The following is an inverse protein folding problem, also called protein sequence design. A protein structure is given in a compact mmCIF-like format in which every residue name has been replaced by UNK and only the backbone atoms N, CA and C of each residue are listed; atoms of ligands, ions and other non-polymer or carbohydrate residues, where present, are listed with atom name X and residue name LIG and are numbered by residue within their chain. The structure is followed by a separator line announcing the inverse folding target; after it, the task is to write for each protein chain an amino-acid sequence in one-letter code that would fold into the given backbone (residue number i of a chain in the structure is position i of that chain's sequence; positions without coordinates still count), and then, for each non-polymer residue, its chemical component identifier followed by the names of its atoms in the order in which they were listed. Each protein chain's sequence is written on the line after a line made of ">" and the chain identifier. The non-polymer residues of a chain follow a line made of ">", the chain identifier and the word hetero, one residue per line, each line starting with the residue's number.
data_IF_262707089486
#
_entry.id   IF_262707089486
#
_cell.length_a   1.000
_cell.length_b   1.000
_cell.length_c   1.000
_cell.angle_alpha   90.00
_cell.angle_beta   90.00
_cell.angle_gamma   90.00
#
_symmetry.space_group_name_H-M   'P 1'
#
loop_
_entity.id
_entity.type
_entity.pdbx_description
1 polymer ?
#
# COMPACT_ATOMS: atom_id res chain seq x y z
N UNK A 1 -0.84 -24.26 -17.99
CA UNK A 1 -1.25 -23.01 -17.01
C UNK A 1 -2.49 -22.32 -17.11
N UNK A 2 -3.61 -21.71 -17.70
CA UNK A 2 -4.74 -21.62 -17.88
C UNK A 2 -5.54 -22.63 -17.25
N UNK A 3 -5.43 -23.69 -17.46
CA UNK A 3 -5.80 -25.03 -16.99
C UNK A 3 -6.31 -25.69 -15.41
N UNK A 4 -4.97 -24.65 -14.63
CA UNK A 4 -4.87 -24.90 -12.91
C UNK A 4 -5.41 -23.44 -12.27
N UNK A 5 -5.65 -22.28 -13.27
CA UNK A 5 -6.04 -21.15 -12.78
C UNK A 5 -7.74 -21.73 -12.23
N UNK A 6 -7.99 -21.89 -13.75
CA UNK A 6 -9.62 -22.46 -13.96
C UNK A 6 -9.93 -23.42 -12.85
N UNK A 7 -8.79 -24.56 -11.69
CA UNK A 7 -9.10 -24.86 -10.74
C UNK A 7 -9.37 -24.35 -9.29
N UNK A 8 -9.50 -23.26 -9.23
CA UNK A 8 -9.63 -22.47 -8.15
C UNK A 8 -8.49 -22.13 -7.50
N UNK A 9 -7.62 -22.75 -7.44
CA UNK A 9 -5.84 -22.98 -6.52
C UNK A 9 -4.69 -22.01 -6.91
N UNK A 10 -5.42 -20.66 -8.11
CA UNK A 10 -4.24 -19.39 -7.86
C UNK A 10 -3.72 -18.65 -6.76
N UNK A 11 -2.87 -18.33 -6.85
CA UNK A 11 -2.36 -17.41 -5.66
C UNK A 11 -3.19 -16.01 -6.27
N UNK A 12 -3.13 -15.39 -5.32
CA UNK A 12 -3.74 -13.51 -5.67
C UNK A 12 -2.28 -13.26 -5.30
N UNK A 13 -1.75 -12.36 -6.36
CA UNK A 13 -0.81 -11.97 -6.77
C UNK A 13 -0.29 -10.38 -5.56
N UNK A 14 -1.60 -9.59 -5.04
CA UNK A 14 -1.61 -8.63 -4.17
C UNK A 14 -1.31 -9.38 -2.50
N UNK A 15 -2.20 -10.66 -2.52
CA UNK A 15 -2.25 -10.88 -1.80
C UNK A 15 -1.03 -11.67 -1.04
N UNK A 16 -0.63 -12.36 -1.76
CA UNK A 16 1.15 -13.10 -1.82
C UNK A 16 2.08 -12.15 -1.66
N UNK A 17 1.95 -10.97 -2.28
CA UNK A 17 3.53 -9.96 -1.92
C UNK A 17 3.13 -9.05 -0.54
N UNK A 18 1.45 -9.00 -0.38
CA UNK A 18 1.32 -8.39 0.50
C UNK A 18 1.37 -8.90 1.72
N UNK A 19 1.55 -10.41 2.15
CA UNK A 19 2.25 -11.12 3.28
C UNK A 19 3.23 -10.69 3.05
N UNK A 20 4.34 -10.58 2.24
CA UNK A 20 5.36 -11.12 2.36
C UNK A 20 6.15 -8.99 2.99
N UNK A 21 5.07 -8.21 2.91
CA UNK A 21 5.41 -6.90 3.76
C UNK A 21 5.13 -7.02 5.06
N UNK A 22 3.58 -7.71 5.34
CA UNK A 22 3.31 -7.78 6.70
C UNK A 22 3.74 -8.48 7.63
N UNK A 23 4.84 -9.46 7.53
CA UNK A 23 5.58 -10.44 7.58
C UNK A 23 6.70 -9.36 8.08
N UNK A 24 7.64 -8.80 7.13
CA UNK A 24 8.58 -7.64 7.52
C UNK A 24 7.98 -6.90 8.89
N UNK A 25 6.67 -6.29 8.26
CA UNK A 25 6.33 -5.07 9.36
C UNK A 25 5.98 -5.85 10.54
N UNK A 26 5.74 -7.27 10.99
CA UNK A 26 5.53 -7.69 12.35
C UNK A 26 6.74 -8.15 12.97
N UNK A 27 8.16 -8.83 12.22
CA UNK A 27 9.40 -8.76 12.61
C UNK A 27 10.09 -7.42 12.90
N UNK A 28 9.79 -6.22 12.50
CA UNK A 28 10.16 -5.16 12.69
C UNK A 28 9.45 -4.73 14.06
N UNK A 29 7.73 -4.69 14.41
CA UNK A 29 7.26 -3.82 15.76
C UNK A 29 7.68 -5.07 16.51
N UNK A 30 8.15 -6.60 16.41
CA UNK A 30 8.57 -7.25 17.59
C UNK A 30 9.85 -7.69 18.21
N UNK A 31 11.00 -7.33 16.88
CA UNK A 31 12.17 -7.04 17.19
C UNK A 31 12.40 -8.73 17.29
N UNK A 32 11.49 -9.84 17.09
CA UNK A 32 11.80 -11.21 17.51
C UNK A 32 12.43 -11.38 16.05
N UNK A 33 13.69 -11.92 15.88
CA UNK A 33 14.73 -12.38 14.68
C UNK A 33 14.81 -13.94 15.08
N UNK A 34 14.30 -14.74 16.31
CA UNK A 34 13.97 -16.20 16.40
C UNK A 34 12.88 -16.26 15.66
N UNK A 35 11.70 -15.69 15.07
CA UNK A 35 10.96 -15.67 14.46
C UNK A 35 11.10 -15.04 13.10
N UNK A 36 11.56 -14.29 12.55
CA UNK A 36 12.20 -13.94 11.07
C UNK A 36 12.86 -15.59 10.69
N UNK A 37 14.05 -16.07 11.22
CA UNK A 37 15.07 -16.98 11.12
C UNK A 37 13.86 -18.91 11.37
N UNK A 38 13.31 -18.89 11.52
CA UNK A 38 11.92 -20.37 11.96
C UNK A 38 11.44 -19.55 10.44
N UNK A 39 10.99 -18.81 10.14
CA UNK A 39 10.21 -18.57 8.86
C UNK A 39 10.87 -18.31 7.52
N UNK A 40 12.47 -18.19 7.27
CA UNK A 40 12.58 -17.33 6.17
C UNK A 40 12.55 -18.18 5.44
N UNK A 41 13.25 -19.82 5.13
CA UNK A 41 12.81 -20.65 4.45
C UNK A 41 11.58 -20.43 3.58
N UNK A 42 10.22 -20.48 4.34
CA UNK A 42 8.83 -20.06 3.77
C UNK A 42 8.67 -18.61 2.83
N UNK A 43 8.94 -17.58 3.77
CA UNK A 43 9.25 -16.03 3.66
C UNK A 43 9.78 -16.40 1.45
N UNK A 44 11.20 -16.95 1.53
CA UNK A 44 11.66 -17.14 0.02
C UNK A 44 11.32 -17.82 -0.74
N UNK A 45 10.25 -18.59 -0.02
CA UNK A 45 9.31 -19.59 -1.17
C UNK A 45 8.22 -19.33 -1.35
N UNK A 46 7.53 -18.12 -0.74
CA UNK A 46 6.43 -17.46 -1.43
C UNK A 46 6.74 -16.18 -2.12
N UNK A 47 7.96 -15.04 -1.68
CA UNK A 47 8.19 -14.94 -3.31
C UNK A 47 8.95 -15.51 -4.67
N UNK A 48 9.30 -16.63 -4.46
CA UNK A 48 10.22 -17.40 -5.35
C UNK A 48 8.98 -17.89 -6.10
N UNK A 49 8.15 -17.86 -5.64
CA UNK A 49 6.98 -18.09 -6.39
C UNK A 49 6.56 -17.57 -7.65
N UNK A 50 6.58 -16.24 -7.40
CA UNK A 50 6.74 -14.99 -8.62
C UNK A 50 7.99 -15.98 -10.15
N UNK A 51 8.99 -16.36 -9.86
CA UNK A 51 10.22 -16.45 -10.61
C UNK A 51 9.89 -18.15 -10.89
N UNK A 52 8.90 -18.89 -10.79
CA UNK A 52 8.91 -19.77 -11.86
C UNK A 52 8.56 -19.89 -13.12
N UNK A 53 8.34 -21.04 -13.69
CA UNK A 53 8.11 -21.03 -15.29
C UNK A 53 6.86 -20.53 -15.06
N UNK A 54 6.63 -19.80 -16.18
CA UNK A 54 5.09 -19.14 -16.20
C UNK A 54 4.72 -18.34 -15.03
N UNK A 55 5.52 -18.08 -14.20
CA UNK A 55 5.09 -17.42 -13.47
C UNK A 55 4.76 -15.49 -13.40
N UNK A 56 4.41 -15.44 -12.95
CA UNK A 56 4.25 -13.59 -12.42
C UNK A 56 5.50 -12.59 -13.12
N UNK A 57 6.60 -13.10 -12.68
CA UNK A 57 7.94 -12.46 -12.82
C UNK A 57 8.98 -13.73 -13.74
N UNK A 58 8.18 -14.84 -14.38
CA UNK A 58 8.94 -15.96 -15.00
C UNK A 58 10.52 -15.76 -15.32
N UNK A 59 10.81 -14.35 -15.87
CA UNK A 59 12.06 -13.97 -16.86
C UNK A 59 12.87 -13.43 -15.30
N UNK A 60 12.42 -13.06 -14.28
CA UNK A 60 13.04 -12.07 -13.28
C UNK A 60 13.72 -10.96 -13.80
N UNK A 61 13.07 -10.37 -14.47
CA UNK A 61 13.40 -9.03 -14.44
C UNK A 61 12.86 -7.51 -13.34
N UNK A 62 12.07 -8.14 -12.60
CA UNK A 62 11.30 -7.15 -11.48
C UNK A 62 10.43 -6.82 -11.56
N UNK A 63 9.24 -6.99 -13.10
CA UNK A 63 7.99 -6.73 -13.57
C UNK A 63 6.85 -8.23 -13.61
N UNK A 64 5.98 -7.91 -13.18
CA UNK A 64 5.02 -8.99 -13.27
C UNK A 64 3.74 -8.90 -14.36
N UNK A 65 4.34 -9.62 -15.17
CA UNK A 65 3.94 -10.10 -16.90
C UNK A 65 2.86 -10.95 -17.10
N UNK A 66 2.80 -11.97 -16.43
CA UNK A 66 2.19 -13.03 -16.22
C UNK A 66 0.65 -12.94 -15.74
N UNK A 67 -0.31 -13.85 -15.55
CA UNK A 67 -1.57 -14.09 -15.35
C UNK A 67 -1.52 -13.71 -13.85
N UNK A 68 -2.30 -12.66 -13.41
CA UNK A 68 -2.12 -11.94 -11.95
C UNK A 68 -3.41 -12.11 -11.36
N UNK A 69 -3.87 -13.26 -10.62
CA UNK A 69 -5.30 -12.95 -9.87
C UNK A 69 -5.50 -12.28 -8.91
N UNK A 70 -6.00 -11.33 -8.23
CA UNK A 70 -6.41 -10.63 -7.28
C UNK A 70 -7.25 -9.94 -7.16
N UNK A 71 -7.25 -9.37 -5.83
CA UNK A 71 -8.17 -8.49 -5.28
C UNK A 71 -9.99 -8.14 -5.80
N UNK A 72 -9.44 -7.95 -7.53
CA UNK A 72 -10.73 -7.80 -8.14
C UNK A 72 -11.56 -8.69 -8.66
N UNK A 73 -11.19 -10.09 -8.10
CA UNK A 73 -11.80 -11.52 -8.96
C UNK A 73 -11.81 -11.71 -10.26
N UNK A 74 -10.46 -10.67 -10.69
CA UNK A 74 -10.27 -11.52 -12.16
C UNK A 74 -8.83 -11.64 -12.15
N UNK A 75 -8.29 -11.87 -13.22
CA UNK A 75 -6.74 -11.95 -13.68
C UNK A 75 -6.12 -11.27 -14.30
N UNK A 76 -5.09 -10.16 -14.39
CA UNK A 76 -4.58 -9.15 -14.98
C UNK A 76 -3.79 -9.81 -15.93
N UNK A 77 -3.57 -9.48 -16.96
CA UNK A 77 -2.72 -9.59 -18.00
C UNK A 77 -1.55 -8.83 -18.22
N UNK A 78 -0.38 -8.74 -18.33
CA UNK A 78 0.64 -7.90 -18.17
C UNK A 78 0.75 -6.78 -17.42
N UNK A 79 1.99 -6.16 -17.11
CA UNK A 79 2.40 -5.58 -15.67
C UNK A 79 1.20 -4.18 -15.87
N UNK A 80 0.66 -4.03 -14.60
CA UNK A 80 0.09 -2.84 -14.06
C UNK A 80 0.62 -2.23 -12.48
N UNK A 81 -0.19 -0.93 -12.33
CA UNK A 81 0.55 -0.75 -10.93
C UNK A 81 0.17 -1.59 -10.00
N UNK A 82 -1.17 -1.53 -10.08
CA UNK A 82 -1.31 -2.38 -8.56
C UNK A 82 -0.35 -3.31 -7.83
N UNK A 83 -0.60 -4.80 -9.52
CA UNK A 83 0.52 -5.62 -8.58
C UNK A 83 1.66 -5.03 -8.73
N UNK A 84 2.42 -4.41 -9.58
CA UNK A 84 3.51 -3.89 -9.39
C UNK A 84 4.54 -2.91 -8.55
N UNK A 85 3.56 -2.53 -7.28
CA UNK A 85 3.25 -1.81 -6.29
C UNK A 85 3.77 -2.49 -5.19
N UNK A 86 2.91 -3.70 -4.96
CA UNK A 86 3.04 -4.57 -4.27
C UNK A 86 3.98 -5.51 -4.45
N UNK A 87 4.66 -5.79 -5.78
CA UNK A 87 6.00 -6.97 -5.89
C UNK A 87 7.04 -6.14 -5.21
N UNK A 88 7.49 -4.74 -5.79
CA UNK A 88 8.29 -3.46 -5.11
C UNK A 88 8.71 -3.63 -4.31
N UNK A 89 7.51 -3.53 -3.38
CA UNK A 89 7.11 -3.53 -2.01
C UNK A 89 7.69 -4.96 -1.01
N UNK A 90 7.56 -5.75 -1.57
CA UNK A 90 7.80 -7.28 -1.54
C UNK A 90 9.03 -7.71 -1.31
N UNK A 91 9.71 -7.13 -2.73
CA UNK A 91 11.36 -7.42 -2.93
C UNK A 91 11.82 -6.53 -1.86
N UNK A 92 11.70 -5.18 -1.58
CA UNK A 92 12.42 -4.35 -0.72
C UNK A 92 11.96 -4.61 0.89
N UNK A 93 11.50 -5.32 1.08
CA UNK A 93 10.89 -5.87 2.73
C UNK A 93 12.02 -7.33 2.37
N UNK A 94 11.86 -8.42 1.20
CA UNK A 94 13.24 -9.38 1.24
C UNK A 94 14.21 -9.23 1.54
N UNK A 95 14.69 -8.43 0.99
CA UNK A 95 15.94 -7.60 0.46
C UNK A 95 16.41 -6.62 2.21
N UNK A 96 15.97 -6.63 3.24
CA UNK A 96 15.94 -6.22 4.45
C UNK A 96 15.84 -7.55 5.55
N UNK A 97 15.15 -8.24 5.18
CA UNK A 97 14.72 -9.04 5.99
C UNK A 97 16.01 -10.67 5.63
N UNK A 98 16.51 -10.28 4.27
CA UNK A 98 17.75 -11.17 3.54
C UNK A 98 19.23 -10.60 4.53
N UNK A 99 19.33 -9.47 4.59
CA UNK A 99 20.07 -8.64 5.06
C UNK A 99 20.41 -9.04 6.85
N UNK A 100 19.18 -9.26 7.47
CA UNK A 100 19.22 -9.73 8.57
C UNK A 100 19.52 -11.15 8.96
N UNK A 101 19.50 -11.65 7.94
CA UNK A 101 19.52 -12.96 7.91
C UNK A 101 21.01 -13.64 7.12
N UNK A 102 21.98 -13.02 6.98
CA UNK A 102 22.55 -12.85 5.97
C UNK A 102 22.84 -13.63 4.97
N UNK A 103 22.26 -13.66 4.49
CA UNK A 103 21.71 -15.06 3.00
C UNK A 103 22.20 -13.48 2.02
N UNK A 104 23.04 -13.17 1.55
CA UNK A 104 23.81 -12.19 1.15
C UNK A 104 23.62 -12.30 -0.60
N UNK A 105 22.77 -13.42 -0.98
CA UNK A 105 22.43 -14.06 -2.50
C UNK A 105 21.71 -13.70 -2.80
N UNK A 106 20.84 -14.21 -1.89
CA UNK A 106 19.11 -13.80 -1.90
C UNK A 106 18.92 -12.33 -1.84
N UNK A 107 20.10 -11.16 -0.69
CA UNK A 107 19.69 -9.99 -0.17
C UNK A 107 20.35 -9.01 -2.36
N UNK A 108 21.31 -9.48 -2.36
CA UNK A 108 21.75 -9.14 -3.71
C UNK A 108 20.28 -9.42 -5.08
N UNK A 109 19.91 -10.47 -4.88
CA UNK A 109 18.99 -10.83 -5.94
C UNK A 109 17.67 -10.18 -5.79
N UNK A 110 17.17 -9.41 -4.94
CA UNK A 110 15.76 -9.01 -4.01
C UNK A 110 16.18 -7.31 -4.54
N UNK A 111 17.31 -6.96 -4.61
CA UNK A 111 17.75 -5.62 -4.55
C UNK A 111 17.77 -5.41 -6.27
N UNK A 112 18.51 -6.27 -6.71
CA UNK A 112 18.37 -6.10 -8.16
C UNK A 112 17.33 -6.00 -8.90
N UNK A 113 16.46 -7.05 -9.15
CA UNK A 113 14.88 -6.88 -8.97
C UNK A 113 14.49 -5.70 -8.68
N UNK A 114 14.29 -5.15 -7.59
CA UNK A 114 13.23 -4.32 -6.89
C UNK A 114 14.21 -2.88 -8.04
N UNK A 115 15.48 -2.89 -8.07
CA UNK A 115 15.72 -1.29 -8.97
C UNK A 115 15.33 -1.66 -10.61
N UNK A 116 15.29 -2.75 -10.57
CA UNK A 116 15.58 -2.60 -12.28
C UNK A 116 13.52 -2.52 -12.56
N UNK A 117 12.85 -3.68 -11.72
CA UNK A 117 11.27 -3.30 -11.34
C UNK A 117 10.98 -1.72 -11.34
N UNK A 118 11.42 -1.01 -10.44
CA UNK A 118 11.30 0.42 -10.10
C UNK A 118 11.20 1.37 -11.41
N UNK A 119 12.78 1.15 -11.63
CA UNK A 119 13.02 2.13 -13.20
C UNK A 119 12.17 1.41 -14.21
N UNK A 120 11.85 0.73 -14.23
CA UNK A 120 10.69 0.18 -15.94
C UNK A 120 9.72 0.31 -15.62
N UNK A 121 8.47 0.32 -14.17
CA UNK A 121 7.32 0.34 -14.23
C UNK A 121 7.45 2.18 -14.32
N UNK A 122 8.27 2.98 -13.66
CA UNK A 122 8.50 4.67 -14.03
C UNK A 122 8.46 5.02 -15.17
N UNK A 123 9.30 4.40 -15.84
CA UNK A 123 9.45 4.73 -17.44
C UNK A 123 8.44 4.32 -18.52
N UNK A 124 7.53 3.23 -18.39
CA UNK A 124 7.09 2.15 -18.91
C UNK A 124 5.50 2.41 -18.54
N UNK A 125 4.65 2.78 -17.06
CA UNK A 125 3.42 2.35 -16.62
C UNK A 125 2.97 3.74 -16.77
N UNK A 126 3.88 5.00 -16.14
CA UNK A 126 3.84 6.14 -16.00
C UNK A 126 3.17 7.36 -17.26
N UNK A 127 2.37 7.76 -17.23
CA UNK A 127 2.06 8.08 -18.71
C UNK A 127 1.57 9.53 -18.66
N UNK A 128 3.02 10.28 -17.44
CA UNK A 128 2.89 11.84 -16.93
C UNK A 128 1.78 12.46 -16.45
N UNK A 129 0.52 11.30 -15.66
CA UNK A 129 -0.64 11.96 -14.88
C UNK A 129 -0.85 10.45 -13.66
N UNK A 130 -0.70 9.51 -14.26
CA UNK A 130 -1.18 8.18 -13.22
C UNK A 130 -0.51 6.99 -14.19
N UNK A 131 -0.50 5.59 -13.53
CA UNK A 131 0.47 4.85 -13.74
C UNK A 131 -1.01 3.68 -14.72
N UNK A 132 -0.43 3.18 -16.25
CA UNK A 132 -1.51 2.27 -16.93
C UNK A 132 -1.51 1.03 -16.78
N UNK A 133 -2.17 0.54 -16.82
CA UNK A 133 -1.76 -1.00 -17.23
C UNK A 133 -1.60 -1.89 -18.44
N UNK A 134 -0.39 -1.83 -18.92
CA UNK A 134 0.14 -2.58 -19.90
C UNK A 134 0.01 -4.11 -20.31
N UNK A 135 -1.53 -3.93 -21.19
CA UNK A 135 -2.44 -5.58 -20.92
C UNK A 135 -1.38 -6.24 -22.33
N UNK A 136 -0.92 -7.86 -22.18
CA UNK A 136 -0.03 -8.96 -22.71
C UNK A 136 -1.35 -9.30 -23.62
N UNK A 137 -0.86 -10.05 -24.38
CA UNK A 137 -1.96 -11.33 -24.96
C UNK A 137 -1.76 -12.51 -23.89
N UNK A 138 -2.84 -12.98 -23.45
CA UNK A 138 -2.38 -14.54 -22.13
C UNK A 138 -1.90 -15.61 -22.49
N UNK A 139 -1.92 -15.71 -24.24
CA UNK A 139 -0.97 -16.98 -24.92
C UNK A 139 0.50 -16.84 -25.49
N UNK A 140 0.78 -15.76 -25.58
CA UNK A 140 1.72 -15.12 -26.22
C UNK A 140 2.30 -14.84 -25.16
N UNK A 141 2.19 -13.52 -24.35
CA UNK A 141 2.59 -12.97 -23.22
C UNK A 141 2.92 -11.60 -24.42
N UNK A 142 3.17 -11.40 -25.49
CA UNK A 142 2.91 -10.12 -26.12
C UNK A 142 2.43 -9.02 -25.49
N UNK A 143 2.77 -7.52 -25.53
CA UNK A 143 2.34 -6.54 -25.78
C UNK A 143 1.24 -6.63 -26.63
N UNK A 144 -0.13 -5.52 -26.25
CA UNK A 144 -1.34 -5.46 -27.20
C UNK A 144 -1.16 -4.35 -27.79
N UNK A 145 -1.03 -3.87 -28.79
CA UNK A 145 -1.62 -2.46 -29.01
C UNK A 145 -3.05 -2.13 -29.09
N UNK A 146 -3.08 -1.25 -28.23
CA UNK A 146 -4.56 -1.28 -27.61
C UNK A 146 -5.14 0.38 -28.25
N UNK A 147 -4.27 0.58 -29.15
CA UNK A 147 -5.20 1.57 -30.02
C UNK A 147 -5.19 1.31 -31.67
N UNK A 148 -5.22 0.09 -31.62
CA UNK A 148 -5.36 -1.09 -32.89
C UNK A 148 -6.71 -1.41 -32.88
N UNK A 149 -7.93 -0.97 -33.38
CA UNK A 149 -9.27 -1.36 -33.72
C UNK A 149 -9.37 -2.92 -33.73
N UNK A 150 -8.52 -3.62 -34.47
CA UNK A 150 -8.33 -5.22 -34.61
C UNK A 150 -7.81 -6.31 -33.45
N UNK A 151 -7.48 -5.30 -32.77
CA UNK A 151 -6.79 -5.60 -31.01
C UNK A 151 -7.48 -6.51 -30.22
N UNK A 152 -8.38 -7.81 -30.45
CA UNK A 152 -8.60 -8.51 -29.21
C UNK A 152 -7.99 -8.42 -27.72
N UNK A 153 -8.41 -7.71 -27.26
CA UNK A 153 -8.29 -7.29 -25.59
C UNK A 153 -8.99 -8.39 -24.73
N UNK A 154 -8.08 -9.06 -24.02
CA UNK A 154 -8.97 -9.90 -22.98
C UNK A 154 -9.88 -9.19 -22.11
N UNK A 155 -11.41 -9.47 -21.63
CA UNK A 155 -12.22 -9.14 -20.64
C UNK A 155 -11.82 -8.68 -19.00
N UNK A 156 -12.24 -7.92 -18.91
CA UNK A 156 -11.95 -7.65 -17.26
C UNK A 156 -10.46 -6.81 -16.89
N UNK A 157 -9.84 -6.30 -18.72
CA UNK A 157 -8.81 -5.08 -17.72
C UNK A 157 -8.86 -4.01 -17.36
N UNK A 158 -7.57 -3.55 -16.83
CA UNK A 158 -7.45 -1.74 -16.52
C UNK A 158 -7.31 -1.13 -17.28
N UNK A 159 -6.51 -1.30 -18.51
CA UNK A 159 -5.94 -0.50 -19.08
C UNK A 159 -5.47 0.65 -19.34
N UNK A 160 -5.90 1.75 -19.46
CA UNK A 160 -5.54 3.58 -19.57
C UNK A 160 -6.73 3.64 -18.58
N UNK A 161 -7.19 3.10 -17.49
CA UNK A 161 -7.96 3.35 -16.32
C UNK A 161 -6.94 4.42 -14.93
N UNK A 162 -7.15 5.09 -14.35
CA UNK A 162 -7.00 5.60 -13.32
C UNK A 162 -7.71 4.94 -12.12
N UNK A 163 -7.01 4.01 -11.77
CA UNK A 163 -7.33 3.14 -10.55
C UNK A 163 -7.22 3.89 -9.24
N UNK A 164 -7.97 3.68 -7.95
CA UNK A 164 -8.15 4.40 -7.03
C UNK A 164 -7.18 3.93 -6.29
N UNK A 165 -6.43 2.41 -6.01
CA UNK A 165 -5.88 1.57 -5.23
C UNK A 165 -4.26 1.37 -6.07
N UNK A 166 -3.75 1.87 -7.27
CA UNK A 166 -2.80 1.56 -8.26
C UNK A 166 -1.53 1.78 -7.05
N UNK A 167 -1.85 2.83 -6.16
CA UNK A 167 -0.73 2.88 -5.52
C UNK A 167 -0.94 2.21 -3.47
N UNK A 168 -1.24 1.56 -3.57
CA UNK A 168 -1.64 0.10 -2.64
C UNK A 168 -0.20 -0.26 -1.99
N UNK A 169 0.31 -0.63 -2.69
CA UNK A 169 1.91 -1.22 -2.16
C UNK A 169 2.53 0.04 -1.96
N UNK A 170 2.43 1.48 -2.72
CA UNK A 170 3.39 2.44 -2.02
C UNK A 170 2.98 2.26 -1.01
N UNK A 171 1.33 3.05 -0.33
CA UNK A 171 0.71 2.87 0.69
C UNK A 171 1.75 1.71 1.67
N UNK A 172 1.10 0.73 1.52
CA UNK A 172 2.16 -0.05 2.61
C UNK A 172 3.39 -0.11 3.00
N UNK A 173 4.02 -0.02 1.43
CA UNK A 173 5.67 0.33 1.87
C UNK A 173 6.15 1.77 3.03
N UNK A 174 5.01 2.67 2.84
CA UNK A 174 5.34 4.14 3.68
C UNK A 174 4.95 3.54 5.19
N UNK A 175 4.05 2.71 5.88
CA UNK A 175 3.55 1.86 6.55
C UNK A 175 4.82 0.92 6.90
N UNK A 176 5.22 0.49 6.77
CA UNK A 176 6.16 -0.86 6.83
C UNK A 176 7.54 0.25 6.95
N UNK A 177 7.97 1.34 6.58
CA UNK A 177 8.99 2.12 6.73
C UNK A 177 10.11 1.65 5.45
N UNK A 178 9.86 0.74 4.54
CA UNK A 178 10.69 0.56 3.15
C UNK A 178 10.89 2.40 2.16
N UNK A 179 9.90 3.30 2.68
CA UNK A 179 10.32 4.57 1.40
C UNK A 179 9.31 4.27 0.28
N UNK A 180 10.12 5.20 -0.74
CA UNK A 180 9.15 5.11 -1.89
C UNK A 180 9.49 3.94 -3.18
N UNK A 181 9.12 3.62 -3.54
CA UNK A 181 8.91 2.38 -4.69
C UNK A 181 9.35 2.70 -6.28
N UNK A 182 8.88 4.02 -6.20
CA UNK A 182 9.00 4.53 -7.28
C UNK A 182 9.08 6.18 -7.30
N UNK A 183 9.47 6.51 -8.42
CA UNK A 183 9.85 8.43 -8.08
C UNK A 183 9.03 9.34 -7.38
N UNK A 184 9.04 9.90 -6.22
CA UNK A 184 8.38 10.41 -5.64
C UNK A 184 7.10 11.30 -6.17
N UNK A 185 7.88 12.26 -7.21
CA UNK A 185 7.38 13.49 -8.16
C UNK A 185 6.22 12.17 -8.94
N UNK A 186 6.02 11.27 -9.46
CA UNK A 186 5.00 10.46 -9.75
C UNK A 186 4.22 9.79 -9.30
N UNK A 187 4.42 9.51 -7.72
CA UNK A 187 3.48 8.89 -7.19
C UNK A 187 2.84 10.43 -6.43
N UNK A 188 3.46 11.63 -6.29
CA UNK A 188 2.25 12.39 -5.38
C UNK A 188 1.37 13.11 -6.99
N UNK A 189 1.61 12.93 -8.09
CA UNK A 189 1.34 13.31 -9.19
C UNK A 189 0.04 12.39 -9.63
N UNK A 190 0.04 11.05 -9.35
CA UNK A 190 -0.85 9.65 -9.49
C UNK A 190 -2.13 10.34 -8.57
N UNK A 191 -1.78 10.43 -7.12
CA UNK A 191 -2.51 10.75 -6.17
C UNK A 191 -3.33 12.10 -6.58
N UNK A 192 -2.75 13.19 -7.14
CA UNK A 192 -3.73 14.30 -7.70
C UNK A 192 -4.43 13.95 -8.73
N UNK A 193 -4.00 12.78 -9.87
CA UNK A 193 -5.23 12.39 -10.81
C UNK A 193 -6.27 11.61 -10.21
N UNK A 194 -5.82 10.68 -9.15
CA UNK A 194 -7.30 10.30 -8.51
C UNK A 194 -7.98 11.11 -7.94
N UNK A 195 -7.87 12.03 -7.66
CA UNK A 195 -8.57 13.00 -7.07
C UNK A 195 -8.94 13.61 -7.91
N UNK A 196 -8.55 13.86 -9.03
CA UNK A 196 -9.23 14.85 -10.04
C UNK A 196 -9.80 13.81 -10.83
N UNK A 197 -9.78 12.70 -11.39
CA UNK A 197 -10.84 12.19 -12.39
C UNK A 197 -11.65 10.92 -11.58
N UNK A 198 -11.51 10.39 -10.04
CA UNK A 198 -12.24 9.37 -9.46
C UNK A 198 -12.94 9.79 -8.10
N UNK A 199 -12.49 11.79 -7.69
CA UNK A 199 -13.36 11.62 -6.88
C UNK A 199 -14.72 12.42 -7.44
N UNK A 200 -15.42 12.09 -6.87
CA UNK A 200 -16.90 12.46 -7.27
C UNK A 200 -17.97 13.40 -5.96
N UNK A 201 -18.54 14.21 -6.16
CA UNK A 201 -19.31 15.48 -5.28
C UNK A 201 -20.89 14.96 -4.98
N UNK A 202 -21.27 13.64 -6.32
CA UNK A 202 -22.38 13.81 -6.19
C UNK A 202 -22.85 12.44 -6.92
N UNK A 203 -23.29 11.04 -6.30
CA UNK A 203 -23.33 10.23 -7.31
C UNK A 203 -25.25 9.65 -8.04
N UNK A 204 -25.61 10.86 -7.57
CA UNK A 204 -27.06 10.99 -8.53
C UNK A 204 -27.47 10.42 -10.26
N UNK A 205 -26.48 10.99 -10.65
CA UNK A 205 -26.19 10.53 -12.32
C UNK A 205 -25.48 9.34 -12.66
N UNK A 206 -24.39 8.32 -11.59
CA UNK A 206 -23.50 7.63 -11.56
C UNK A 206 -23.96 6.33 -12.08
N UNK A 207 -23.44 5.61 -13.41
CA UNK A 207 -23.88 4.51 -13.49
C UNK A 207 -23.38 3.15 -12.87
N UNK A 208 -24.14 2.82 -11.95
CA UNK A 208 -23.39 1.54 -11.45
C UNK A 208 -23.20 0.49 -12.24
N UNK A 209 -22.06 -0.27 -12.11
CA UNK A 209 -22.22 -1.72 -13.09
C UNK A 209 -23.14 -2.93 -12.74
N UNK A 210 -22.96 -3.12 -11.03
CA UNK A 210 -22.85 -4.44 -9.93
C UNK A 210 -23.51 -3.36 -9.10
N UNK A 211 -22.65 -2.87 -7.74
CA UNK A 211 -23.42 -3.34 -6.24
C UNK A 211 -22.96 -0.89 -6.40
N UNK A 212 -23.92 -0.94 -5.52
CA UNK A 212 -23.85 0.60 -5.03
C UNK A 212 -23.42 0.74 -3.76
N UNK A 213 -22.48 1.24 -3.28
CA UNK A 213 -22.27 1.45 -1.48
C UNK A 213 -21.86 3.11 -1.20
N UNK A 214 -22.25 4.15 -2.82
CA UNK A 214 -22.37 5.70 -2.55
C UNK A 214 -23.75 5.63 -3.23
N UNK A 215 -24.78 6.24 -2.55
CA UNK A 215 -25.94 6.91 -3.24
C UNK A 215 -26.21 8.67 -3.52
N UNK A 216 -27.38 8.33 -4.03
CA UNK A 216 -27.50 9.89 -4.41
C UNK A 216 -26.47 11.15 -4.72
N UNK A 217 -26.98 12.23 -2.87
CA UNK A 217 -25.92 13.27 -3.22
C UNK A 217 -24.60 12.46 -2.11
N UNK A 218 -24.44 11.87 -2.31
CA UNK A 218 -22.87 11.49 -1.04
C UNK A 218 -22.00 11.53 -2.19
N UNK A 219 -20.68 11.99 -2.05
CA UNK A 219 -19.44 11.95 -1.91
C UNK A 219 -18.84 10.81 -1.74
N UNK A 220 -17.37 10.52 -3.07
CA UNK A 220 -16.69 9.49 -2.70
C UNK A 220 -15.78 9.46 -3.89
N UNK A 221 -14.57 8.44 -3.71
CA UNK A 221 -13.48 7.90 -4.73
C UNK A 221 -14.11 6.93 -5.52
N UNK A 222 -14.09 6.98 -6.44
CA UNK A 222 -14.41 6.08 -7.68
C UNK A 222 -13.45 4.96 -7.78
N UNK A 223 -14.18 4.32 -8.08
CA UNK A 223 -12.60 2.72 -7.62
C UNK A 223 -11.82 2.78 -9.42
N UNK A 224 -12.94 3.05 -10.62
CA UNK A 224 -11.42 3.49 -11.78
C UNK A 224 -12.58 4.14 -12.45
N UNK A 225 -11.77 5.33 -13.16
CA UNK A 225 -12.39 5.79 -14.17
C UNK A 225 -10.79 6.43 -15.57
N UNK A 226 -11.62 6.70 -16.50
CA UNK A 226 -10.81 6.48 -17.97
C UNK A 226 -11.05 7.78 -18.41
N UNK A 227 -9.92 8.54 -18.36
CA UNK A 227 -9.87 10.02 -18.91
C UNK A 227 -9.31 9.79 -20.31
N UNK A 228 -8.46 8.80 -20.56
CA UNK A 228 -8.06 8.54 -21.79
C UNK A 228 -8.29 7.36 -22.59
N UNK A 229 -9.89 6.75 -22.45
CA UNK A 229 -10.41 5.89 -23.30
C UNK A 229 -10.38 4.75 -22.57
N UNK A 230 -12.09 3.75 -22.81
CA UNK A 230 -12.23 3.19 -21.35
C UNK A 230 -12.40 1.77 -22.88
N UNK A 231 -11.97 0.76 -21.93
CA UNK A 231 -11.88 -0.48 -22.36
C UNK A 231 -13.52 -1.09 -23.12
N UNK A 232 -14.08 -1.80 -23.63
CA UNK A 232 -15.09 -2.25 -23.76
C UNK A 232 -15.76 -3.39 -22.71
N UNK A 233 -14.90 -3.77 -21.91
CA UNK A 233 -15.47 -5.21 -20.67
C UNK A 233 -14.16 -4.60 -19.62
N UNK A 234 -14.38 -3.25 -19.01
CA UNK A 234 -13.08 -3.43 -17.87
C UNK A 234 -13.96 -4.13 -16.68
N UNK A 235 -12.95 -4.61 -16.34
CA UNK A 235 -12.90 -5.17 -14.35
C UNK A 235 -14.42 -4.61 -13.82
N UNK A 236 -15.10 -5.86 -13.13
CA UNK A 236 -16.39 -5.51 -12.91
C UNK A 236 -16.60 -4.59 -11.97
N UNK A 237 -15.87 -4.45 -10.61
CA UNK A 237 -15.77 -3.30 -9.80
C UNK A 237 -15.20 -2.11 -10.16
N UNK A 238 -15.38 -1.85 -11.31
CA UNK A 238 -15.38 -0.19 -11.79
C UNK A 238 -15.91 0.73 -11.42
N UNK A 239 -17.43 0.80 -11.15
CA UNK A 239 -17.96 1.41 -10.92
C UNK A 239 -18.66 1.46 -9.52
N UNK A 240 -17.61 1.12 -8.82
CA UNK A 240 -18.13 1.27 -7.00
C UNK A 240 -17.20 1.98 -6.60
N UNK A 241 -17.50 2.22 -5.09
CA UNK A 241 -16.72 3.20 -4.15
C UNK A 241 -16.57 1.99 -2.83
N UNK A 242 -15.50 1.73 -2.49
CA UNK A 242 -14.72 1.15 -1.89
C UNK A 242 -14.19 1.82 -0.70
N UNK A 243 -14.57 1.87 0.57
CA UNK A 243 -14.21 2.52 1.79
C UNK A 243 -12.98 2.00 2.30
N UNK A 244 -12.14 0.89 2.27
CA UNK A 244 -11.27 0.48 2.13
C UNK A 244 -9.92 0.97 1.59
N UNK A 245 -10.04 0.87 0.08
CA UNK A 245 -9.17 1.51 -0.86
C UNK A 245 -9.29 3.25 -0.92
N UNK A 246 -10.48 4.16 -0.60
CA UNK A 246 -10.61 5.12 -0.32
C UNK A 246 -9.52 6.00 0.70
N UNK A 247 -9.47 4.95 2.00
CA UNK A 247 -8.66 5.06 3.05
C UNK A 247 -7.50 5.24 2.47
N UNK A 248 -6.75 3.96 1.59
CA UNK A 248 -5.61 3.87 1.16
C UNK A 248 -4.90 4.97 0.49
N UNK A 249 -5.82 5.14 -0.45
CA UNK A 249 -5.68 6.44 -0.98
C UNK A 249 -5.62 7.48 -0.08
N UNK A 250 -6.10 8.16 0.80
CA UNK A 250 -6.46 9.16 1.70
C UNK A 250 -4.98 9.03 2.64
N UNK A 251 -4.63 8.03 2.91
CA UNK A 251 -3.39 7.72 3.75
C UNK A 251 -2.12 7.85 2.94
N UNK A 252 -2.53 7.46 1.32
CA UNK A 252 -1.30 8.05 0.34
C UNK A 252 -0.68 9.37 0.49
N UNK A 253 -2.40 10.28 -0.12
CA UNK A 253 -2.25 12.18 0.04
C UNK A 253 -1.63 12.36 1.48
N UNK A 254 -1.97 11.72 2.02
CA UNK A 254 -1.18 12.79 4.02
C UNK A 254 0.46 12.03 3.55
N UNK A 255 0.55 11.06 3.42
CA UNK A 255 2.34 10.85 3.39
C UNK A 255 2.86 11.34 1.91
N UNK A 256 2.08 12.22 1.37
CA UNK A 256 2.75 12.98 0.36
C UNK A 256 2.68 14.79 0.30
N UNK A 257 1.69 15.38 2.25
CA UNK A 257 1.48 16.23 2.49
C UNK A 257 0.66 16.85 1.57
N UNK A 258 -0.61 15.97 0.91
CA UNK A 258 -2.07 16.20 0.36
C UNK A 258 -2.91 16.24 1.37
N UNK A 259 -2.47 17.11 2.46
CA UNK A 259 -3.81 16.97 3.62
C UNK A 259 -5.15 17.29 3.67
N UNK A 260 -5.20 18.22 2.47
CA UNK A 260 -7.05 18.53 2.38
C UNK A 260 -7.32 17.45 1.50
N UNK A 261 -7.05 17.27 0.43
CA UNK A 261 -7.75 16.56 -0.41
C UNK A 261 -7.76 14.56 0.82
N UNK A 262 -6.99 14.88 1.13
CA UNK A 262 -7.16 13.19 1.68
C UNK A 262 -8.24 13.42 3.37
N UNK A 263 -8.08 14.50 3.98
CA UNK A 263 -9.58 14.83 4.67
C UNK A 263 -10.43 14.95 4.01
N UNK A 264 -10.78 15.54 2.97
CA UNK A 264 -12.25 15.62 1.95
C UNK A 264 -12.58 14.25 1.58
N UNK A 265 -11.70 13.41 1.43
CA UNK A 265 -11.76 11.92 1.20
C UNK A 265 -12.17 11.24 2.53
N UNK A 266 -11.45 11.40 3.22
CA UNK A 266 -11.93 10.76 4.99
C UNK A 266 -13.34 11.40 5.59
N UNK A 267 -13.63 12.59 5.19
CA UNK A 267 -14.99 13.17 5.33
C UNK A 267 -16.48 12.64 4.76
N UNK A 268 -16.45 12.34 3.24
CA UNK A 268 -16.65 11.82 2.57
C UNK A 268 -17.15 10.26 2.90
N UNK A 269 -16.29 9.90 3.34
CA UNK A 269 -16.42 8.12 3.95
C UNK A 269 -17.47 8.47 5.54
N UNK A 270 -16.91 9.26 6.17
CA UNK A 270 -17.68 9.10 7.39
C UNK A 270 -19.00 9.70 7.40
N UNK A 271 -18.88 11.16 6.17
CA UNK A 271 -20.25 11.70 6.39
C UNK A 271 -21.44 10.20 5.76
N UNK A 272 -20.50 9.02 4.67
CA UNK A 272 -21.71 8.09 4.11
C UNK A 272 -22.21 7.05 5.72
N UNK A 273 -21.31 6.84 6.74
CA UNK A 273 -21.43 6.03 7.73
C UNK A 273 -21.53 6.89 9.53
N UNK A 274 -22.51 7.76 9.23
CA UNK A 274 -22.38 8.86 10.48
C UNK A 274 -23.60 8.17 11.66
N UNK A 275 -24.06 7.20 10.96
CA UNK A 275 -25.24 6.52 12.28
C UNK A 275 -26.28 7.23 12.07
N UNK A 276 -27.15 8.04 10.96
CA UNK A 276 -27.96 8.27 10.75
C UNK A 276 -28.11 7.31 9.45
N UNK A 277 -27.24 7.62 8.14
CA UNK A 277 -27.54 6.70 6.62
C UNK A 277 -26.58 5.51 7.41
N UNK A 278 -25.94 5.45 7.87
CA UNK A 278 -26.00 3.84 7.60
C UNK A 278 -24.98 3.80 9.25
N UNK A 279 -24.69 2.32 9.49
CA UNK A 279 -24.44 2.16 10.73
C UNK A 279 -22.68 2.13 10.52
N UNK A 280 -21.63 2.80 11.17
CA UNK A 280 -20.36 2.82 11.44
C UNK A 280 -19.41 1.86 11.58
N UNK A 281 -20.32 0.65 12.01
CA UNK A 281 -19.37 -0.51 12.37
C UNK A 281 -19.79 -1.59 11.24
N UNK A 282 -20.78 -1.67 9.88
CA UNK A 282 -21.21 -2.03 9.17
C UNK A 282 -20.90 -1.99 7.78
N UNK A 283 -20.10 -2.93 7.34
CA UNK A 283 -19.61 -2.65 5.74
C UNK A 283 -20.90 -3.58 4.96
N UNK A 284 -21.46 -2.91 4.36
CA UNK A 284 -22.45 -3.50 3.35
C UNK A 284 -22.22 -4.74 2.58
N UNK A 285 -20.95 -4.79 2.43
CA UNK A 285 -20.17 -5.66 1.31
C UNK A 285 -20.45 -7.19 1.75
N UNK A 286 -20.15 -8.49 1.37
CA UNK A 286 -20.25 -9.92 1.81
C UNK A 286 -20.97 -9.95 2.96
N UNK A 287 -22.40 -9.90 3.13
CA UNK A 287 -23.04 -9.94 3.95
C UNK A 287 -22.25 -9.82 5.07
N UNK A 288 -22.31 -8.29 5.34
CA UNK A 288 -21.93 -7.62 6.16
C UNK A 288 -20.52 -7.93 7.04
N UNK A 289 -20.21 -8.41 6.40
CA UNK A 289 -18.69 -9.40 6.72
C UNK A 289 -17.30 -9.09 7.02
N UNK A 290 -17.08 -8.00 5.35
CA UNK A 290 -16.00 -7.23 5.58
C UNK A 290 -15.70 -6.11 6.17
N UNK A 291 -14.34 -5.69 6.70
CA UNK A 291 -13.99 -4.55 7.19
C UNK A 291 -12.88 -3.73 7.18
N UNK A 292 -12.94 -3.62 5.51
CA UNK A 292 -12.48 -2.44 4.49
C UNK A 292 -11.89 -1.38 5.60
N UNK A 293 -13.32 -0.95 6.19
CA UNK A 293 -12.68 0.63 7.07
C UNK A 293 -11.86 0.62 8.31
N UNK A 294 -11.29 -0.50 8.96
CA UNK A 294 -9.92 -0.97 9.34
C UNK A 294 -8.91 -0.40 8.76
N UNK A 295 -8.74 0.08 7.22
CA UNK A 295 -7.47 0.91 6.64
C UNK A 295 -7.59 2.55 7.19
N UNK A 296 -8.84 3.06 8.10
CA UNK A 296 -8.84 3.98 8.44
C UNK A 296 -7.80 4.68 9.85
N UNK A 297 -6.88 3.33 10.12
CA UNK A 297 -6.03 3.36 11.17
C UNK A 297 -4.62 3.78 10.81
N UNK A 298 -4.49 3.39 9.43
CA UNK A 298 -2.89 3.90 9.04
C UNK A 298 -3.01 5.55 8.45
N UNK A 299 -4.71 5.94 8.50
CA UNK A 299 -4.47 8.15 8.40
C UNK A 299 -3.90 8.20 9.70
N UNK A 300 -4.16 7.70 10.80
CA UNK A 300 -3.59 7.92 12.57
C UNK A 300 -1.94 7.63 12.14
N UNK A 301 -1.27 7.14 11.68
CA UNK A 301 -0.38 6.56 11.20
C UNK A 301 0.45 7.90 10.29
N UNK A 302 -0.04 7.66 9.46
CA UNK A 302 0.64 8.65 8.52
C UNK A 302 0.18 10.72 9.11
N UNK A 303 -0.37 10.65 9.63
CA UNK A 303 -0.86 11.68 10.41
C UNK A 303 0.85 12.10 11.44
N UNK A 304 0.80 11.01 11.97
CA UNK A 304 1.43 11.48 13.49
C UNK A 304 3.04 11.00 12.82
N UNK A 305 3.17 10.47 11.22
CA UNK A 305 4.42 10.51 10.81
C UNK A 305 5.36 8.80 11.75
N UNK A 306 4.25 7.92 12.31
CA UNK A 306 4.48 7.24 13.39
C UNK A 306 5.30 5.85 12.72
N UNK A 307 6.30 5.86 12.86
CA UNK A 307 7.09 4.38 12.58
C UNK A 307 7.88 3.68 14.02
N UNK A 308 8.05 3.02 14.17
CA UNK A 308 9.03 1.95 15.07
C UNK A 308 9.75 0.60 14.60
N UNK A 309 10.70 0.52 15.00
CA UNK A 309 11.51 -0.77 14.78
C UNK A 309 12.20 -1.36 15.89
N UNK A 310 11.84 -2.42 16.73
CA UNK A 310 12.08 -2.80 17.87
C UNK A 310 13.54 -3.53 17.04
N UNK A 311 13.86 -3.50 16.04
CA UNK A 311 14.92 -4.56 15.34
C UNK A 311 16.05 -3.36 15.33
N UNK A 312 16.09 -2.39 15.01
CA UNK A 312 17.09 -0.85 15.22
C UNK A 312 16.51 -0.33 16.40
N UNK A 313 15.50 -0.23 17.27
CA UNK A 313 15.28 0.11 18.49
C UNK A 313 15.04 1.44 17.98
N UNK A 314 14.40 1.84 17.37
CA UNK A 314 14.13 3.65 16.38
C UNK A 314 12.46 3.82 16.40
N UNK A 315 12.21 5.08 16.61
CA UNK A 315 11.14 5.64 16.42
C UNK A 315 11.21 6.75 15.92
N UNK A 316 9.98 7.24 14.85
CA UNK A 316 10.09 7.84 14.40
C UNK A 316 8.54 9.48 14.38
N UNK A 317 8.33 10.07 13.68
CA UNK A 317 7.42 11.10 14.15
C UNK A 317 7.49 12.14 13.20
N UNK A 318 5.95 12.81 13.02
CA UNK A 318 6.06 14.19 12.18
C UNK A 318 7.15 15.10 13.24
N UNK A 319 7.47 16.40 12.24
CA UNK A 319 7.95 17.37 12.47
C UNK A 319 6.79 18.25 13.39
N UNK A 320 5.86 17.93 12.97
CA UNK A 320 4.62 19.09 13.70
C UNK A 320 4.42 19.24 15.03
N UNK A 321 4.25 20.06 15.95
CA UNK A 321 3.99 20.03 16.81
C UNK A 321 2.81 19.63 17.30
N UNK A 322 2.32 18.86 18.39
CA UNK A 322 1.30 18.11 18.93
C UNK A 322 1.51 17.30 19.69
N UNK A 323 0.47 15.99 20.32
CA UNK A 323 0.65 15.50 20.71
C UNK A 323 -0.17 13.88 20.19
N UNK A 324 0.56 12.84 19.99
CA UNK A 324 0.47 12.07 19.09
C UNK A 324 0.51 10.29 19.57
N UNK A 325 -0.43 9.86 19.88
CA UNK A 325 -0.52 8.37 19.83
C UNK A 325 0.93 7.07 19.38
N UNK A 326 0.97 6.33 20.49
CA UNK A 326 1.83 5.43 19.61
C UNK A 326 1.90 4.01 20.48
N UNK A 327 1.82 2.94 19.55
CA UNK A 327 1.85 1.51 19.89
C UNK A 327 3.24 0.80 19.16
N UNK A 328 3.11 -0.21 19.70
CA UNK A 328 4.20 -1.74 19.24
C UNK A 328 3.97 -2.70 19.36
N UNK A 329 2.46 -2.86 20.06
CA UNK A 329 1.93 -4.30 20.24
C UNK A 329 1.63 -4.54 21.52
N UNK A 330 3.19 -4.51 22.46
CA UNK A 330 3.50 -5.08 23.74
C UNK A 330 3.64 -3.69 24.82
N UNK A 331 3.48 -2.45 24.26
CA UNK A 331 3.87 -1.36 24.70
C UNK A 331 2.76 -0.46 23.99
N UNK A 332 2.25 0.45 25.19
CA UNK A 332 1.88 2.22 24.03
C UNK A 332 1.77 3.13 25.02
N UNK A 333 2.14 4.23 24.49
CA UNK A 333 1.69 5.61 25.42
C UNK A 333 1.20 7.05 24.49
N UNK A 334 2.30 8.10 24.40
CA UNK A 334 1.92 9.37 23.85
C UNK A 334 3.51 9.50 23.56
N UNK A 335 3.74 10.68 22.24
CA UNK A 335 4.52 11.14 22.31
C UNK A 335 4.36 12.59 22.00
N UNK A 336 4.81 13.69 23.01
CA UNK A 336 4.39 15.22 22.92
C UNK A 336 5.49 16.16 22.12
N UNK A 337 5.54 16.46 20.99
CA UNK A 337 6.55 17.63 20.18
C UNK A 337 6.11 18.86 19.95
N UNK A 338 7.20 19.79 20.59
CA UNK A 338 7.29 21.21 20.55
C UNK A 338 8.37 21.54 19.67
N UNK A 339 8.61 22.80 19.56
CA UNK A 339 9.61 23.39 18.30
C UNK A 339 10.97 22.84 18.59
N UNK A 340 11.01 22.70 20.03
CA UNK A 340 12.13 22.51 20.94
C UNK A 340 12.85 21.14 21.25
N UNK A 341 11.57 20.90 21.93
CA UNK A 341 11.88 18.99 22.52
C UNK A 341 10.85 18.03 21.66
N UNK A 342 10.83 16.89 22.33
CA UNK A 342 10.32 15.59 22.17
C UNK A 342 10.36 14.92 23.16
N UNK A 343 8.58 14.85 24.38
CA UNK A 343 8.46 14.19 25.69
C UNK A 343 8.14 12.36 24.90
N UNK A 344 8.57 11.73 24.98
CA UNK A 344 7.52 9.98 25.32
C UNK A 344 7.34 9.78 26.04
N UNK A 345 6.30 9.33 26.30
CA UNK A 345 5.53 8.81 27.57
C UNK A 345 4.92 7.65 27.61
N UNK A 346 5.45 6.70 28.34
CA UNK A 346 4.72 4.45 28.25
C UNK A 346 3.74 5.19 28.84
N UNK A 347 2.45 4.66 29.12
CA UNK A 347 1.21 4.74 29.96
C UNK A 347 0.98 3.20 30.29
N UNK A 348 1.70 2.25 29.36
CA UNK A 348 1.54 0.34 29.60
C UNK A 348 3.07 0.04 29.05
N UNK A 349 3.68 -0.94 29.75
CA UNK A 349 4.47 -1.46 29.30
C UNK A 349 5.67 -1.03 29.41
N UNK A 350 7.04 -1.43 28.53
CA UNK A 350 8.46 -0.98 28.37
C UNK A 350 8.76 0.04 27.17
N UNK A 351 9.96 0.67 26.90
CA UNK A 351 9.91 0.95 25.51
C UNK A 351 11.41 1.15 25.78
N UNK A 352 12.59 0.71 24.80
CA UNK A 352 13.63 1.09 24.56
C UNK A 352 13.92 1.62 23.22
N UNK A 353 15.22 2.53 23.02
CA UNK A 353 15.18 3.67 22.36
C UNK A 353 16.51 3.53 22.15
N UNK A 354 17.31 3.67 20.74
CA UNK A 354 18.45 4.20 20.49
C UNK A 354 18.39 5.00 19.28
N UNK A 355 17.47 5.29 18.61
CA UNK A 355 17.26 6.59 18.07
C UNK A 355 16.03 6.69 18.04
N UNK A 356 15.58 8.34 17.98
CA UNK A 356 14.54 9.22 17.91
C UNK A 356 14.20 9.56 16.56
N UNK A 357 13.48 9.82 15.69
CA UNK A 357 13.58 10.78 14.87
C UNK A 357 12.02 11.69 14.87
N UNK A 358 12.44 13.09 14.24
CA UNK A 358 11.11 14.16 14.22
C UNK A 358 11.57 14.39 13.14
N UNK A 359 10.66 14.50 12.30
CA UNK A 359 10.91 14.90 10.59
C UNK A 359 12.05 14.38 9.92
N UNK A 360 12.98 14.83 9.43
CA UNK A 360 14.21 14.79 8.85
C UNK A 360 15.24 14.31 9.98
N UNK A 361 15.18 14.86 11.61
CA UNK A 361 15.73 15.30 12.22
C UNK A 361 16.56 14.22 13.21
N UNK A 362 17.14 12.81 13.16
CA UNK A 362 17.53 12.22 14.03
C UNK A 362 18.66 12.44 15.04
N UNK A 363 17.87 11.92 16.28
CA UNK A 363 18.92 12.35 17.51
C UNK A 363 19.07 10.70 17.71
N UNK A 364 20.43 10.67 18.09
CA UNK A 364 20.88 8.94 18.95
C UNK A 364 21.10 9.32 20.61
N UNK A 365 20.14 8.16 21.02
CA UNK A 365 19.98 7.95 22.16
C UNK A 365 20.63 7.30 22.91
N UNK A 366 21.12 7.40 24.12
CA UNK A 366 22.14 6.67 24.97
C UNK A 366 21.11 6.21 26.53
N UNK A 367 21.05 4.66 26.51
CA UNK A 367 20.44 4.32 27.72
C UNK A 367 19.14 5.10 27.53
N UNK A 368 18.62 4.82 26.46
CA UNK A 368 16.63 5.46 26.31
C UNK A 368 16.23 4.23 27.10
N UNK A 369 15.49 3.79 28.35
CA UNK A 369 14.55 2.67 28.43
C UNK A 369 13.59 3.85 29.53
N UNK A 370 12.27 3.64 28.99
CA UNK A 370 11.40 4.25 29.98
C UNK A 370 10.45 2.65 30.24
N UNK A 371 9.79 2.45 31.90
CA UNK A 371 8.60 1.81 32.65
C UNK A 371 7.34 2.21 32.21
N UNK A 372 6.85 1.45 32.79
CA UNK A 372 5.17 2.18 32.86
C UNK A 372 5.04 3.11 33.47
N UNK A 373 4.15 4.18 32.83
CA UNK A 373 3.86 6.02 33.74
C UNK A 373 5.51 6.38 33.56
N UNK A 374 6.30 6.24 32.65
CA UNK A 374 7.46 7.07 32.91
C UNK A 374 7.52 7.99 31.86
N UNK A 375 8.08 9.03 31.87
CA UNK A 375 8.55 10.00 30.89
C UNK A 375 9.70 10.42 30.73
N UNK A 376 10.32 11.01 29.27
CA UNK A 376 11.59 11.03 29.11
C UNK A 376 11.67 12.64 27.79
N UNK A 377 11.91 13.77 28.10
CA UNK A 377 11.83 14.44 27.30
C UNK A 377 13.64 14.54 26.49
N UNK A 378 13.16 14.82 25.00
CA UNK A 378 14.97 14.67 24.63
C UNK A 378 14.97 16.39 23.67
N UNK A 379 15.96 16.72 23.79
CA UNK A 379 16.04 18.29 23.18
C UNK A 379 16.12 18.15 21.87
N UNK A 380 15.16 18.64 20.89
CA UNK A 380 15.87 19.11 19.06
C UNK A 380 16.32 19.90 19.43
N UNK A 381 17.46 20.45 19.98
CA UNK A 381 18.10 21.52 19.70
C UNK A 381 19.88 20.74 19.45
N UNK A 382 20.17 21.65 18.31
CA UNK A 382 21.29 20.99 17.70
C UNK A 382 22.52 21.43 18.74
#
# INVERSE_FOLDING_TARGET
>A
PLSEAAKGNSAAADGQMGCIMKFYRDWQLSGDSQFLKENWTQVKKVLSYAWTEHGWDGNQDGVMEGSQHNTMDVNYFGPNPQMGFWYLGALKAAEKMAHAMKDRAFEKKCRALFENGSEWLDNNLFNGEYYEHKITDPETFEFLDMNDPDTKIPDFQLGKGCLVDQLVGQYMAHICGLGYLAKKEHIRTTLKSIMRYNFKEDFSRHFNNMRSYVLGDEAGLLMASWPKGRLEVPFPYFAEVMTGFEYCAATGMIYEGMEEDALKCIRAIRDRHDGAKRNPFNETECGHHYARSMASWSAILAMSGYNYSAVDQSMRFTSRPGTYFWSNGSSWGTCTISHKDITVRVVKGSLKLSALTVGERTVRLKNFALSEKESQTVSLKK
#
